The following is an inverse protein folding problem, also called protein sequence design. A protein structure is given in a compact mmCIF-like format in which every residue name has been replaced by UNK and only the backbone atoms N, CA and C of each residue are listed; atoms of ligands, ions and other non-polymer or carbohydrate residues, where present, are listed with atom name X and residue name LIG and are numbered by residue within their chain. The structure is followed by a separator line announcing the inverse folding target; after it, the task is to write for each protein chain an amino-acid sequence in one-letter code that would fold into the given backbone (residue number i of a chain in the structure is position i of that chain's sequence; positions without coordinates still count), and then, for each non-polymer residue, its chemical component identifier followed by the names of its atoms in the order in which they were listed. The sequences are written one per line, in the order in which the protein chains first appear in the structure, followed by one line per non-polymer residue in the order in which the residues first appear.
data_IF_809956420589
#
_entry.id   IF_809956420589
#
_cell.length_a   1.000
_cell.length_b   1.000
_cell.length_c   1.000
_cell.angle_alpha   90.00
_cell.angle_beta   90.00
_cell.angle_gamma   90.00
#
_symmetry.space_group_name_H-M   'P 1'
#
loop_
_entity.id
_entity.type
_entity.pdbx_description
1 polymer ?
#
# COMPACT_ATOMS: atom_id res chain seq x y z
N UNK A 1 8.96 -0.56 -20.08
CA UNK A 1 8.90 -1.83 -19.03
C UNK A 1 7.48 -1.66 -18.76
N UNK A 2 7.02 -2.54 -17.92
CA UNK A 2 5.80 -2.77 -16.85
C UNK A 2 5.97 -1.93 -15.77
N UNK A 3 5.10 -0.94 -15.50
CA UNK A 3 4.86 -0.69 -14.03
C UNK A 3 5.89 0.80 -13.76
N UNK A 4 6.80 1.09 -15.45
CA UNK A 4 7.28 2.18 -15.21
C UNK A 4 7.12 3.60 -14.82
N UNK A 5 6.07 4.36 -15.18
CA UNK A 5 5.01 5.33 -14.59
C UNK A 5 4.88 5.50 -13.54
N UNK A 6 4.26 4.55 -12.88
CA UNK A 6 4.06 4.70 -11.18
C UNK A 6 5.56 4.25 -10.48
N UNK A 7 6.68 3.83 -11.21
CA UNK A 7 8.09 3.77 -10.74
C UNK A 7 8.50 5.87 -10.83
N UNK A 8 8.79 6.18 -11.81
CA UNK A 8 8.83 7.69 -11.91
C UNK A 8 8.10 7.95 -11.26
N UNK A 9 6.68 8.38 -11.07
CA UNK A 9 5.89 9.05 -9.67
C UNK A 9 6.29 8.75 -8.44
N UNK A 10 6.06 7.64 -8.00
CA UNK A 10 6.54 7.37 -6.53
C UNK A 10 7.77 7.68 -6.47
N UNK A 11 9.06 7.27 -7.25
CA UNK A 11 10.33 7.29 -7.04
C UNK A 11 10.42 8.95 -6.97
N UNK A 12 9.90 9.64 -7.22
CA UNK A 12 9.87 10.89 -7.90
C UNK A 12 8.76 11.97 -7.27
N UNK A 13 8.13 12.74 -7.38
CA UNK A 13 7.50 13.79 -6.98
C UNK A 13 6.23 13.23 -6.20
N UNK A 14 5.68 12.54 -6.69
CA UNK A 14 5.00 11.42 -5.64
C UNK A 14 5.12 10.82 -4.29
N UNK A 15 6.49 10.51 -4.24
CA UNK A 15 7.24 10.05 -3.14
C UNK A 15 7.63 11.03 -2.05
N UNK A 16 8.30 11.77 -2.79
CA UNK A 16 8.92 12.82 -2.22
C UNK A 16 7.59 13.89 -1.46
N UNK A 17 6.13 14.26 -2.24
CA UNK A 17 5.09 14.51 -1.60
C UNK A 17 4.84 13.80 -0.66
N UNK A 18 4.45 12.71 -0.28
CA UNK A 18 3.99 11.49 0.72
C UNK A 18 5.28 12.03 1.78
N UNK A 19 6.86 11.85 1.89
CA UNK A 19 8.05 11.73 2.52
C UNK A 19 7.42 13.65 3.90
N UNK A 20 7.17 14.37 3.29
CA UNK A 20 6.98 15.83 3.53
C UNK A 20 5.28 16.21 4.21
N UNK A 21 4.63 15.50 3.75
CA UNK A 21 3.25 15.47 4.18
C UNK A 21 2.92 14.21 5.03
N UNK A 22 3.68 12.94 5.51
CA UNK A 22 4.17 12.16 5.95
C UNK A 22 2.79 11.40 7.28
N UNK A 23 3.09 12.82 8.19
CA UNK A 23 2.43 12.60 9.74
C UNK A 23 1.11 13.28 9.31
N UNK A 24 0.51 14.39 8.33
CA UNK A 24 -0.57 14.61 7.90
C UNK A 24 -1.32 13.63 6.86
N UNK A 25 -0.59 12.78 6.04
CA UNK A 25 -1.57 11.67 5.34
C UNK A 25 -1.34 10.35 6.24
N UNK A 26 -0.48 10.19 7.01
CA UNK A 26 -1.10 9.02 7.99
C UNK A 26 -2.16 9.35 8.91
N UNK A 27 -2.30 10.66 9.91
CA UNK A 27 -3.17 11.34 10.61
C UNK A 27 -4.67 10.74 10.13
N UNK A 28 -4.78 10.91 8.16
CA UNK A 28 -5.86 10.63 7.48
C UNK A 28 -6.53 9.81 7.32
N UNK A 29 -5.20 8.28 6.92
CA UNK A 29 -5.61 6.76 6.44
C UNK A 29 -4.81 6.48 7.61
N UNK A 30 -4.85 6.33 8.63
CA UNK A 30 -4.86 5.63 9.96
C UNK A 30 -6.16 4.52 10.36
N UNK A 31 -7.61 5.58 10.56
CA UNK A 31 -8.58 5.08 10.85
C UNK A 31 -9.25 3.62 9.88
N UNK A 32 -8.73 4.08 8.95
CA UNK A 32 -9.31 3.33 7.31
C UNK A 32 -8.39 2.16 7.13
N UNK A 33 -6.96 2.57 7.23
CA UNK A 33 -5.72 1.25 7.97
C UNK A 33 -6.45 0.41 8.57
N UNK A 34 -6.82 0.54 9.79
CA UNK A 34 -7.31 0.08 11.14
C UNK A 34 -8.51 -0.83 10.94
N UNK A 35 -9.50 -0.70 10.08
CA UNK A 35 -10.43 -1.72 10.01
C UNK A 35 -10.18 -2.75 9.18
N UNK A 36 -9.11 -2.37 8.17
CA UNK A 36 -8.51 -3.65 7.55
C UNK A 36 -7.31 -4.25 8.02
N UNK A 37 -6.69 -3.66 9.08
CA UNK A 37 -5.80 -4.62 9.70
C UNK A 37 -6.18 -5.10 11.17
N UNK A 38 -7.56 -5.25 11.33
CA UNK A 38 -8.75 -5.87 12.14
C UNK A 38 -8.98 -6.83 11.89
N UNK A 39 -9.56 -7.31 10.46
CA UNK A 39 -9.29 -8.53 9.59
C UNK A 39 -8.20 -9.48 10.01
N UNK A 40 -7.20 -9.18 10.43
CA UNK A 40 -5.82 -10.40 10.73
C UNK A 40 -5.56 -10.74 11.94
N UNK A 41 -5.72 -11.57 12.61
CA UNK A 41 -5.12 -12.30 13.50
C UNK A 41 -3.76 -11.67 13.59
N UNK A 42 -3.39 -11.22 14.29
CA UNK A 42 -1.83 -10.64 14.54
C UNK A 42 -1.62 -11.26 15.52
N UNK A 43 -1.45 -11.92 16.49
CA UNK A 43 -1.78 -13.05 17.67
C UNK A 43 -0.50 -14.26 17.16
N UNK A 44 -0.91 -14.50 15.94
CA UNK A 44 -1.03 -15.78 15.13
C UNK A 44 0.43 -15.90 14.12
N UNK A 45 0.35 -14.55 13.48
CA UNK A 45 1.66 -14.38 12.73
C UNK A 45 3.24 -13.99 13.25
N UNK A 46 3.81 -15.02 12.21
CA UNK A 46 5.48 -14.85 12.76
C UNK A 46 6.15 -13.56 11.70
N UNK A 47 5.64 -13.90 10.18
CA UNK A 47 6.21 -12.57 9.56
C UNK A 47 5.10 -12.61 8.26
N UNK A 48 4.94 -10.98 8.34
CA UNK A 48 3.92 -9.96 7.49
C UNK A 48 4.53 -9.73 6.85
N UNK A 49 3.84 -9.49 5.35
CA UNK A 49 4.43 -8.40 4.65
C UNK A 49 3.30 -7.50 4.01
N UNK A 50 3.89 -5.98 4.65
CA UNK A 50 2.97 -5.20 4.64
C UNK A 50 3.29 -4.89 3.28
N UNK A 51 2.40 -4.24 1.70
CA UNK A 51 2.68 -4.17 0.38
C UNK A 51 2.15 -2.81 0.02
N UNK A 52 3.14 -2.08 -0.58
CA UNK A 52 3.19 -0.44 -0.90
C UNK A 52 3.16 0.25 0.67
N UNK A 53 4.21 -0.05 1.04
CA UNK A 53 4.20 0.33 2.96
C UNK A 53 4.61 1.95 2.77
N UNK A 54 4.79 2.15 1.81
CA UNK A 54 5.16 4.01 1.60
C UNK A 54 6.16 4.25 2.92
N UNK A 55 6.20 5.15 3.50
CA UNK A 55 6.66 5.66 4.65
C UNK A 55 6.71 5.18 5.80
N UNK A 56 6.00 3.91 5.29
CA UNK A 56 6.93 2.60 6.81
C UNK A 56 5.46 2.55 7.70
N UNK A 57 4.32 3.63 8.54
CA UNK A 57 4.05 3.97 8.72
C UNK A 57 2.69 2.66 9.86
N UNK A 58 2.27 2.02 9.09
CA UNK A 58 1.92 0.87 8.90
C UNK A 58 2.61 -0.19 9.25
N UNK A 59 3.75 -0.17 8.69
CA UNK A 59 4.73 -1.23 8.98
C UNK A 59 5.07 -1.21 10.96
N UNK A 60 5.35 0.43 10.98
CA UNK A 60 5.55 0.13 11.71
C UNK A 60 4.46 0.26 13.23
N UNK A 61 3.32 0.31 12.88
CA UNK A 61 2.30 -0.25 13.79
C UNK A 61 2.14 -1.39 13.94
N UNK A 62 2.25 -2.19 12.86
CA UNK A 62 2.53 -3.83 13.33
C UNK A 62 3.12 -3.97 13.79
N UNK A 63 4.32 -3.91 13.73
CA UNK A 63 5.68 -4.19 14.31
C UNK A 63 5.54 -3.91 15.73
N UNK A 64 4.72 -3.31 16.27
CA UNK A 64 4.54 -2.55 17.64
C UNK A 64 3.37 -3.38 18.48
N UNK A 65 2.43 -4.23 17.18
CA UNK A 65 1.77 -5.39 17.67
C UNK A 65 1.89 -6.61 17.88
N UNK A 66 3.06 -7.06 17.07
CA UNK A 66 3.45 -8.25 17.06
C UNK A 66 3.79 -9.36 18.08
N UNK A 67 3.48 -10.56 17.98
CA UNK A 67 3.75 -11.44 18.97
C UNK A 67 5.84 -11.06 19.40
N UNK A 68 6.43 -11.54 20.52
CA UNK A 68 7.66 -11.71 20.46
C UNK A 68 8.12 -12.65 19.29
N UNK A 69 9.44 -12.43 18.74
CA UNK A 69 9.88 -13.39 17.72
C UNK A 69 8.83 -13.47 16.06
N UNK A 70 8.38 -12.34 16.31
CA UNK A 70 7.66 -11.99 15.08
C UNK A 70 7.83 -10.93 14.42
N UNK A 71 7.70 -10.76 13.02
CA UNK A 71 8.16 -9.93 12.04
C UNK A 71 7.54 -9.13 11.07
N UNK A 72 7.96 -8.11 10.65
CA UNK A 72 7.56 -7.22 9.44
C UNK A 72 8.34 -6.57 8.53
N UNK A 73 7.75 -7.49 7.18
CA UNK A 73 8.57 -6.57 5.91
C UNK A 73 7.92 -5.62 5.32
N UNK A 74 8.14 -4.10 5.34
CA UNK A 74 7.25 -3.13 4.38
C UNK A 74 8.04 -2.71 3.04
N UNK A 75 7.26 -3.66 2.25
CA UNK A 75 8.03 -3.47 0.56
C UNK A 75 6.96 -2.51 0.07
N UNK A 76 7.45 -1.39 -0.61
CA UNK A 76 7.29 -0.55 -2.04
C UNK A 76 8.56 -0.04 -2.94
N UNK A 77 8.28 0.56 -3.66
CA UNK A 77 9.00 0.94 -5.08
C UNK A 77 9.54 1.84 -4.89
N UNK A 78 8.96 2.83 -4.37
CA UNK A 78 9.69 4.27 -3.88
C UNK A 78 10.88 4.20 -3.33
N UNK A 79 11.89 4.56 -3.75
CA UNK A 79 13.02 4.88 -2.98
C UNK A 79 13.25 5.80 -1.98
N UNK A 80 12.82 6.74 -2.37
CA UNK A 80 12.62 8.22 -1.33
C UNK A 80 11.49 7.74 -0.09
N UNK A 81 10.88 6.81 -0.42
CA UNK A 81 9.52 6.58 0.72
C UNK A 81 10.24 5.95 1.65
N UNK A 82 11.27 4.28 0.89
CA UNK A 82 11.60 3.14 1.53
C UNK A 82 12.53 3.50 2.28
N UNK A 83 13.53 4.66 2.01
CA UNK A 83 14.67 5.07 3.03
C UNK A 83 13.80 6.50 3.94
N UNK A 84 13.19 6.62 3.71
CA UNK A 84 12.46 7.44 4.80
C UNK A 84 11.79 6.71 5.89
N UNK A 85 10.98 5.58 5.16
CA UNK A 85 10.47 4.45 6.14
C UNK A 85 11.69 4.02 6.88
N UNK A 86 12.94 3.68 6.49
CA UNK A 86 14.20 2.84 7.35
C UNK A 86 14.98 3.96 8.35
N UNK A 87 14.86 5.17 8.21
CA UNK A 87 15.15 6.15 9.17
C UNK A 87 14.35 6.45 10.80
N UNK A 88 13.13 5.58 9.94
CA UNK A 88 12.16 5.78 11.30
C UNK A 88 12.18 4.50 12.06
N UNK A 89 12.87 3.05 12.14
CA UNK A 89 13.44 2.28 12.87
C UNK A 89 13.90 2.93 14.18
N UNK A 90 14.70 3.22 13.65
CA UNK A 90 15.85 3.96 15.48
C UNK A 90 15.16 4.51 16.24
N UNK A 91 14.30 5.85 15.69
CA UNK A 91 13.70 6.75 16.83
C UNK A 91 12.67 5.48 16.96
N UNK A 92 11.76 4.69 16.09
CA UNK A 92 10.50 4.36 17.11
C UNK A 92 10.94 2.48 18.12
N UNK A 93 12.20 2.18 18.16
CA UNK A 93 13.05 1.43 18.98
C UNK A 93 12.56 -0.23 18.40
N UNK A 94 12.18 -0.54 17.57
CA UNK A 94 11.88 -1.51 17.13
C UNK A 94 12.46 -2.16 16.23
N UNK A 95 13.04 -3.60 16.23
CA UNK A 95 14.08 -4.45 15.96
C UNK A 95 13.18 -5.75 14.82
N UNK A 96 11.95 -5.58 14.52
CA UNK A 96 11.46 -6.45 14.27
C UNK A 96 10.24 -5.88 12.92
N UNK A 97 10.97 -4.95 12.92
CA UNK A 97 10.44 -4.57 11.42
C UNK A 97 11.93 -4.02 10.10
N UNK A 98 12.06 -4.31 9.10
CA UNK A 98 12.36 -4.31 7.49
C UNK A 98 12.08 -3.41 7.07
N UNK A 99 12.07 -2.98 5.80
CA UNK A 99 11.91 -2.19 4.61
C UNK A 99 12.81 -2.87 3.03
N UNK A 100 12.11 -3.26 2.32
CA UNK A 100 12.37 -3.75 1.14
C UNK A 100 12.21 -2.44 -0.14
N UNK A 101 13.10 -2.27 -0.57
CA UNK A 101 12.66 -1.19 -2.03
C UNK A 101 12.32 -2.55 -3.17
N UNK A 102 11.29 -2.54 -3.83
CA UNK A 102 10.94 -3.84 -4.45
C UNK A 102 9.94 -3.39 -5.39
N UNK A 103 9.73 -3.38 -6.39
CA UNK A 103 8.14 -3.73 -7.44
C UNK A 103 7.63 -5.35 -6.79
N UNK A 104 6.90 -5.01 -6.38
CA UNK A 104 6.17 -6.32 -6.21
C UNK A 104 5.48 -7.10 -6.76
N UNK A 105 5.32 -6.30 -7.94
CA UNK A 105 4.38 -6.71 -9.45
C UNK A 105 5.39 -7.96 -10.53
N UNK A 106 6.43 -7.43 -9.99
CA UNK A 106 7.82 -7.94 -11.17
C UNK A 106 9.01 -8.78 -10.26
N UNK A 107 9.12 -7.91 -9.25
CA UNK A 107 10.66 -8.47 -8.58
C UNK A 107 10.38 -9.83 -7.61
N UNK A 108 10.48 -10.91 -7.76
CA UNK A 108 10.62 -12.03 -7.22
C UNK A 108 10.76 -12.51 -5.53
N UNK A 109 9.67 -12.20 -4.93
CA UNK A 109 10.08 -12.79 -3.58
C UNK A 109 10.23 -13.80 -3.29
N UNK A 110 11.35 -14.31 -2.19
CA UNK A 110 11.16 -15.85 -1.53
C UNK A 110 9.78 -16.46 -1.47
N UNK A 111 9.64 -17.71 -1.92
CA UNK A 111 8.67 -18.11 -1.83
C UNK A 111 7.85 -18.97 -0.60
N UNK A 112 7.27 -18.96 -0.14
CA UNK A 112 6.34 -19.43 1.12
C UNK A 112 7.16 -18.87 2.40
N UNK A 113 7.44 -17.64 2.47
CA UNK A 113 8.01 -16.98 3.72
C UNK A 113 6.74 -16.25 4.59
N UNK A 114 5.71 -15.71 3.94
CA UNK A 114 4.68 -15.13 4.82
C UNK A 114 3.42 -15.29 5.39
N UNK A 115 3.46 -15.12 6.69
CA UNK A 115 1.91 -16.05 7.12
C UNK A 115 0.98 -14.86 6.93
N UNK A 116 0.89 -13.96 6.87
CA UNK A 116 0.04 -12.68 6.08
C UNK A 116 0.53 -11.93 5.29
N UNK A 117 -0.35 -10.96 4.92
CA UNK A 117 -0.56 -9.97 4.03
C UNK A 117 -0.81 -8.93 4.37
N UNK A 118 -0.87 -7.48 3.99
CA UNK A 118 -1.62 -6.35 4.27
C UNK A 118 -1.10 -5.46 3.43
N UNK A 119 -2.38 -4.64 3.18
CA UNK A 119 -1.81 -3.05 2.22
C UNK A 119 -2.74 -2.15 3.21
N UNK A 120 -2.51 -0.93 3.07
CA UNK A 120 -3.14 0.57 2.99
C UNK A 120 -2.80 1.24 1.90
N UNK A 121 -3.83 0.93 0.83
CA UNK A 121 -4.10 1.82 -0.36
C UNK A 121 -2.98 1.34 -1.46
N UNK A 122 -1.81 0.47 -1.16
CA UNK A 122 -0.75 0.65 -2.21
C UNK A 122 -1.13 -0.40 -3.66
N UNK A 123 -2.03 -1.74 -3.25
CA UNK A 123 -2.08 -2.53 -3.99
C UNK A 123 -2.98 -1.74 -5.64
N UNK A 124 -3.34 -0.54 -5.60
CA UNK A 124 -4.39 -0.29 -6.52
C UNK A 124 -3.60 0.52 -7.36
N UNK A 125 -2.17 0.34 -7.11
CA UNK A 125 -1.68 1.12 -8.21
C UNK A 125 -0.65 0.00 -8.87
N UNK A 126 -0.94 -1.18 -8.84
CA UNK A 126 -0.84 -2.07 -9.64
C UNK A 126 -1.08 -1.89 -11.29
N UNK A 127 0.22 -2.00 -12.36
CA UNK A 127 -0.28 -1.86 -13.61
C UNK A 127 -0.71 -3.18 -14.47
N UNK A 128 -0.30 -3.99 -13.64
CA UNK A 128 -0.74 -5.54 -13.87
C UNK A 128 -1.12 -6.03 -12.53
N UNK A 129 -2.63 -5.93 -11.86
CA UNK A 129 -2.54 -6.57 -10.77
C UNK A 129 -2.94 -7.95 -10.54
N UNK A 130 -3.32 -8.75 -11.14
CA UNK A 130 -3.08 -10.33 -11.74
C UNK A 130 -1.87 -10.70 -11.71
N UNK A 131 -0.59 -9.82 -12.16
CA UNK A 131 0.42 -10.62 -12.31
C UNK A 131 1.29 -10.17 -10.80
N UNK A 132 0.83 -8.80 -10.21
CA UNK A 132 1.31 -8.37 -8.90
C UNK A 132 0.49 -9.46 -7.59
N UNK A 133 -0.44 -9.36 -7.65
CA UNK A 133 -1.23 -10.58 -6.96
C UNK A 133 -0.84 -12.04 -7.09
N UNK A 134 -0.27 -12.53 -7.85
CA UNK A 134 0.09 -13.75 -8.24
C UNK A 134 1.33 -13.93 -7.57
N UNK A 135 2.22 -13.15 -8.04
CA UNK A 135 3.84 -13.09 -7.55
C UNK A 135 4.00 -12.91 -5.93
N UNK A 136 2.57 -11.81 -4.92
CA UNK A 136 2.58 -11.92 -3.92
C UNK A 136 2.84 -13.15 -2.71
N UNK A 137 0.77 -14.06 -3.73
CA UNK A 137 0.55 -15.35 -3.32
C UNK A 137 1.21 -16.35 -3.72
N UNK A 138 2.58 -16.11 -4.84
CA UNK A 138 3.73 -17.25 -4.36
C UNK A 138 4.91 -17.03 -3.03
N UNK A 139 4.94 -15.90 -2.42
CA UNK A 139 5.80 -15.51 -1.38
C UNK A 139 4.90 -15.39 -0.51
N UNK A 140 3.53 -15.68 -0.25
CA UNK A 140 2.25 -16.17 1.14
C UNK A 140 2.57 -17.67 1.05
N UNK A 141 2.80 -18.13 2.12
CA UNK A 141 2.15 -19.79 2.78
C UNK A 141 0.77 -20.14 2.30
N UNK A 142 1.10 -21.56 2.03
CA UNK A 142 -0.77 -21.65 2.00
C UNK A 142 -1.44 -21.69 3.11
N UNK A 143 -2.79 -21.03 2.65
CA UNK A 143 -3.88 -20.58 4.02
C UNK A 143 -3.26 -19.41 4.41
N UNK A 144 -2.33 -18.52 3.84
CA UNK A 144 -2.41 -16.84 4.95
C UNK A 144 -2.99 -15.77 3.76
N UNK A 145 -3.58 -14.92 5.13
CA UNK A 145 -4.55 -14.52 4.76
C UNK A 145 -4.24 -13.18 4.29
N UNK A 146 -4.74 -12.40 3.51
CA UNK A 146 -4.26 -11.16 2.86
C UNK A 146 -5.36 -9.80 3.05
N UNK A 147 -5.34 -8.96 4.02
CA UNK A 147 -6.22 -7.92 3.92
C UNK A 147 -5.57 -6.68 3.51
N UNK A 148 -6.81 -6.13 3.06
CA UNK A 148 -6.17 -4.36 2.26
C UNK A 148 -7.72 -3.70 2.38
N UNK A 149 -7.33 -2.32 2.40
CA UNK A 149 -7.96 -1.19 1.88
C UNK A 149 -7.79 -0.18 0.95
N UNK A 150 -8.80 -0.39 -0.25
CA UNK A 150 -8.81 0.81 -0.85
C UNK A 150 -9.61 1.84 -1.19
N UNK A 151 -9.97 2.80 -2.16
CA UNK A 151 -10.94 3.55 -2.26
C UNK A 151 -12.07 2.88 -3.27
N UNK A 152 -13.09 3.04 -2.84
CA UNK A 152 -14.66 3.36 -3.61
C UNK A 152 -14.83 4.09 -4.87
N UNK A 153 -15.92 3.91 -5.17
CA UNK A 153 -16.22 4.64 -6.12
C UNK A 153 -15.70 6.50 -6.21
N UNK A 154 -15.22 6.95 -7.07
CA UNK A 154 -15.26 8.82 -6.96
C UNK A 154 -16.19 8.84 -5.97
N UNK A 155 -17.88 8.58 -6.50
CA UNK A 155 -19.25 9.30 -5.94
C UNK A 155 -18.96 8.73 -4.45
N UNK A 156 -18.35 7.99 -4.10
CA UNK A 156 -18.36 7.82 -2.16
C UNK A 156 -17.44 8.69 -1.93
N UNK A 157 -16.99 9.05 -2.47
CA UNK A 157 -15.54 9.64 -1.79
C UNK A 157 -16.20 10.85 -1.64
N UNK A 158 -16.24 12.37 -0.72
CA UNK A 158 -16.33 13.27 -0.56
C UNK A 158 -15.66 14.52 -0.73
N UNK A 159 -14.34 13.68 -0.44
CA UNK A 159 -13.11 14.29 -0.44
C UNK A 159 -13.11 14.94 -2.05
N UNK A 160 -13.07 13.98 -2.92
CA UNK A 160 -12.71 14.06 -4.10
C UNK A 160 -13.55 14.57 -4.85
N UNK A 161 -15.27 14.00 -4.59
CA UNK A 161 -16.52 14.29 -5.21
C UNK A 161 -16.92 15.81 -5.54
N UNK A 162 -16.62 16.19 -3.63
CA UNK A 162 -16.49 17.97 -3.68
C UNK A 162 -15.22 18.73 -4.24
N UNK A 163 -14.42 18.61 -4.26
CA UNK A 163 -12.81 19.24 -4.81
C UNK A 163 -13.00 19.30 -6.28
N UNK A 164 -13.57 18.27 -6.99
CA UNK A 164 -13.75 18.00 -8.35
C UNK A 164 -15.23 18.85 -8.39
N UNK A 165 -16.05 19.09 -8.39
CA UNK A 165 -17.23 19.70 -8.34
C UNK A 165 -17.08 21.33 -8.19
N UNK A 166 -16.39 21.13 -7.56
CA UNK A 166 -15.95 22.96 -6.85
C UNK A 166 -14.98 22.91 -7.97
N UNK A 167 -13.74 22.19 -8.42
CA UNK A 167 -12.73 22.95 -9.48
C UNK A 167 -13.45 22.86 -10.57
N UNK A 168 -14.25 22.21 -11.09
CA UNK A 168 -15.48 22.64 -12.26
C UNK A 168 -15.82 23.76 -12.76
N UNK A 169 -15.89 24.43 -11.92
CA UNK A 169 -16.41 25.69 -11.69
C UNK A 169 -15.73 26.67 -12.29
N UNK A 170 -14.66 26.75 -12.11
CA UNK A 170 -13.29 27.75 -12.25
C UNK A 170 -12.48 27.14 -13.19
N UNK A 171 -11.94 25.59 -13.41
CA UNK A 171 -11.27 25.40 -14.50
C UNK A 171 -11.88 24.25 -15.30
N UNK A 172 -11.66 24.33 -16.95
CA UNK A 172 -11.22 23.06 -17.53
C UNK A 172 -10.41 22.05 -16.95
N UNK A 173 -11.36 20.63 -16.66
CA UNK A 173 -10.71 19.33 -16.02
C UNK A 173 -10.01 18.71 -16.82
N UNK A 174 -9.24 17.69 -16.72
CA UNK A 174 -8.48 16.91 -17.44
C UNK A 174 -9.53 15.75 -17.70
N UNK A 175 -9.10 15.33 -19.21
CA UNK A 175 -10.15 13.93 -18.92
C UNK A 175 -9.77 13.11 -17.93
N UNK A 176 -10.82 12.00 -17.78
CA UNK A 176 -11.04 11.02 -16.47
C UNK A 176 -9.65 10.02 -16.72
N UNK A 177 -8.79 9.26 -15.84
CA UNK A 177 -7.96 8.16 -16.08
C UNK A 177 -8.95 7.46 -17.19
N UNK A 178 -8.64 6.09 -17.89
CA UNK A 178 -8.94 5.17 -18.25
C UNK A 178 -9.57 4.52 -16.83
N UNK A 179 -11.01 3.39 -16.96
CA UNK A 179 -11.21 2.39 -16.39
C UNK A 179 -10.73 1.37 -15.59
N UNK A 180 -10.41 1.55 -14.63
CA UNK A 180 -8.85 0.48 -13.43
C UNK A 180 -7.58 1.21 -13.97
N UNK A 181 -7.17 1.87 -14.75
CA UNK A 181 -5.88 2.08 -14.18
C UNK A 181 -5.50 3.05 -13.25
N UNK A 182 -4.12 2.45 -13.24
CA UNK A 182 -3.25 2.35 -11.74
C UNK A 182 -3.74 3.60 -10.99
N UNK A 183 -4.29 3.73 -9.99
CA UNK A 183 -4.77 4.64 -9.14
C UNK A 183 -5.29 4.90 -7.95
N UNK A 184 -5.91 5.56 -7.59
CA UNK A 184 -6.62 5.63 -6.23
C UNK A 184 -8.27 4.99 -6.43
N UNK A 185 -8.77 4.94 -7.30
CA UNK A 185 -10.24 4.03 -8.09
C UNK A 185 -9.75 3.34 -8.68
N UNK A 186 -8.43 2.27 -8.98
CA UNK A 186 -8.93 1.41 -9.67
C UNK A 186 -9.27 0.20 -8.96
N UNK A 187 -9.34 -0.01 -8.35
CA UNK A 187 -10.25 -0.87 -7.00
C UNK A 187 -11.26 -0.47 -6.63
N UNK A 188 -12.23 0.45 -6.93
CA UNK A 188 -13.09 0.82 -6.53
C UNK A 188 -14.46 0.01 -6.59
N UNK A 189 -14.38 -0.73 -8.06
CA UNK A 189 -15.24 -2.08 -8.72
C UNK A 189 -15.21 -3.10 -7.77
N UNK A 190 -16.07 -3.84 -6.58
CA UNK A 190 -15.64 -4.76 -5.93
C UNK A 190 -15.78 -6.35 -6.92
N UNK A 191 -16.89 -6.59 -7.85
CA UNK A 191 -16.49 -7.52 -9.18
C UNK A 191 -15.24 -7.69 -9.64
N UNK A 192 -14.34 -6.38 -9.94
CA UNK A 192 -13.38 -6.49 -10.90
C UNK A 192 -12.27 -7.33 -9.60
N UNK A 193 -12.36 -6.75 -8.57
CA UNK A 193 -11.46 -7.30 -7.13
C UNK A 193 -11.84 -8.26 -6.80
N UNK A 194 -13.08 -8.63 -6.75
CA UNK A 194 -13.17 -10.72 -6.63
C UNK A 194 -12.48 -11.73 -7.65
N UNK A 195 -12.56 -10.49 -9.10
CA UNK A 195 -11.85 -11.61 -10.45
C UNK A 195 -10.48 -11.57 -10.31
N UNK A 196 -9.64 -11.13 -9.54
CA UNK A 196 -7.97 -10.88 -9.23
C UNK A 196 -7.77 -12.10 -9.21
#
# INVERSE_FOLDING_TARGET
MANEQQTEFWSGSGGEYWVVNQQQMDTMLQPLGEQALARLDLGNVRHLLDIGCGTGSTTLDIAARLSDGARVTGADLSVPMTDYARSRLAPAGLANADFMTCDLQIDQLEADVFDAAFSRFGVMFFDQPVTGFSNIRTAMKSGAPLAFVCWQAPSENLWHSLAVATAKQFIEMPAPPERRAPGPFAFAETDYVTGI
#
